data_IF_246385142336
#
_entry.id   IF_246385142336
#
_cell.length_a   1.000
_cell.length_b   1.000
_cell.length_c   1.000
_cell.angle_alpha   90.00
_cell.angle_beta   90.00
_cell.angle_gamma   90.00
#
_symmetry.space_group_name_H-M   'P 1'
#
loop_
_entity.id
_entity.type
_entity.pdbx_description
1 polymer ?
#
# COMPACT_ATOMS: atom_id res chain seq x y z
N UNK A 1 18.92 -22.97 -14.46
CA UNK A 1 18.51 -21.93 -13.52
C UNK A 1 17.30 -22.49 -12.35
N UNK A 2 17.18 -22.29 -11.23
CA UNK A 2 15.59 -22.84 -10.99
C UNK A 2 15.23 -21.94 -11.20
N UNK A 3 13.73 -21.82 -11.33
CA UNK A 3 12.88 -20.69 -11.94
C UNK A 3 12.16 -19.78 -9.68
N UNK A 4 12.54 -19.12 -10.24
CA UNK A 4 11.93 -17.83 -8.69
C UNK A 4 10.43 -17.57 -8.49
N UNK A 5 10.38 -17.51 -7.71
CA UNK A 5 8.97 -18.18 -6.91
C UNK A 5 9.21 -16.67 -6.07
N UNK A 6 7.51 -16.44 -6.31
CA UNK A 6 7.24 -14.42 -5.77
C UNK A 6 5.68 -14.64 -5.13
N UNK A 7 5.43 -14.18 -4.19
CA UNK A 7 4.26 -14.17 -3.37
C UNK A 7 3.78 -12.65 -3.57
N UNK A 8 2.40 -12.58 -4.09
CA UNK A 8 1.94 -10.93 -4.05
C UNK A 8 0.73 -10.97 -3.78
N UNK A 9 0.53 -9.95 -2.57
CA UNK A 9 -0.75 -9.79 -2.12
C UNK A 9 -1.70 -8.74 -2.77
N UNK A 10 -3.06 -8.60 -2.44
CA UNK A 10 -4.18 -8.09 -3.16
C UNK A 10 -3.66 -7.91 -5.14
N UNK A 11 -3.21 -9.28 -5.58
CA UNK A 11 -2.75 -9.22 -6.69
C UNK A 11 -4.23 -9.00 -7.58
N UNK A 12 -5.43 -9.04 -7.14
CA UNK A 12 -6.36 -8.64 -8.19
C UNK A 12 -6.77 -6.83 -8.13
N UNK A 13 -6.04 -6.02 -7.71
CA UNK A 13 -5.90 -4.92 -7.86
C UNK A 13 -4.82 -4.25 -8.78
N UNK A 14 -4.93 -2.75 -9.36
CA UNK A 14 -4.62 -2.30 -9.96
C UNK A 14 -2.86 -2.61 -10.49
N UNK A 15 -2.42 -2.34 -9.63
CA UNK A 15 -0.57 -2.39 -9.03
C UNK A 15 -0.45 -3.32 -8.88
N UNK A 16 -1.18 -4.77 -8.05
CA UNK A 16 -0.84 -6.00 -7.57
C UNK A 16 -1.38 -7.08 -8.81
N UNK A 17 -2.22 -6.57 -9.53
CA UNK A 17 -2.45 -7.60 -11.24
C UNK A 17 -1.32 -7.16 -11.82
N UNK A 18 -1.36 -5.98 -11.93
CA UNK A 18 0.25 -5.61 -12.81
C UNK A 18 1.50 -6.28 -12.93
N UNK A 19 1.97 -6.19 -11.58
CA UNK A 19 2.55 -7.19 -10.91
C UNK A 19 2.58 -8.34 -11.47
N UNK A 20 1.30 -8.85 -11.21
CA UNK A 20 1.51 -10.24 -11.50
C UNK A 20 1.54 -10.91 -12.49
N UNK A 21 0.88 -10.11 -13.77
CA UNK A 21 1.28 -10.00 -14.68
C UNK A 21 3.13 -9.20 -15.50
N UNK A 22 3.35 -9.17 -15.24
CA UNK A 22 4.79 -8.41 -15.17
C UNK A 22 6.10 -9.55 -14.84
N UNK A 23 5.87 -10.15 -13.63
CA UNK A 23 6.13 -11.23 -13.15
C UNK A 23 6.66 -11.91 -13.69
N UNK A 24 5.08 -12.73 -13.89
CA UNK A 24 4.96 -14.34 -14.91
C UNK A 24 5.76 -13.90 -16.33
N UNK A 25 5.34 -13.00 -16.88
CA UNK A 25 5.93 -12.48 -17.83
C UNK A 25 7.11 -12.59 -18.08
N UNK A 26 7.86 -12.58 -16.84
CA UNK A 26 9.36 -12.45 -16.64
C UNK A 26 10.21 -13.63 -16.10
N UNK A 27 9.18 -14.97 -16.25
CA UNK A 27 9.01 -16.19 -16.06
C UNK A 27 10.02 -16.74 -14.47
N UNK A 28 8.95 -15.30 -13.43
CA UNK A 28 8.68 -16.26 -12.04
C UNK A 28 7.48 -17.18 -12.56
N UNK A 29 7.78 -17.84 -11.19
CA UNK A 29 6.74 -18.82 -10.31
C UNK A 29 5.68 -17.93 -9.25
N UNK A 30 4.78 -17.72 -9.97
CA UNK A 30 3.73 -16.24 -9.07
C UNK A 30 2.81 -17.15 -8.29
N UNK A 31 2.64 -16.79 -6.84
CA UNK A 31 1.73 -16.96 -6.09
C UNK A 31 0.67 -15.51 -5.68
N UNK A 32 -0.31 -15.47 -5.87
CA UNK A 32 -1.19 -14.61 -6.25
C UNK A 32 -2.30 -15.06 -5.19
N UNK A 33 -2.05 -13.87 -3.93
CA UNK A 33 -2.72 -13.63 -2.83
C UNK A 33 -3.87 -12.71 -3.50
N UNK A 34 -5.34 -12.77 -3.11
CA UNK A 34 -6.50 -12.60 -4.10
C UNK A 34 -7.49 -12.80 -2.34
N UNK A 35 -8.82 -11.78 -1.69
CA UNK A 35 -9.17 -11.79 -1.37
C UNK A 35 -10.50 -12.60 -1.23
N UNK A 36 -11.12 -12.70 -2.12
CA UNK A 36 -12.03 -13.42 -3.07
C UNK A 36 -11.89 -14.35 -3.37
N UNK A 37 -12.38 -15.56 -3.56
CA UNK A 37 -12.05 -16.96 -4.91
C UNK A 37 -12.56 -16.61 -5.77
N UNK A 38 -13.69 -15.40 -6.00
CA UNK A 38 -13.77 -14.68 -7.53
C UNK A 38 -13.29 -14.18 -8.34
N UNK A 39 -12.13 -13.59 -7.70
CA UNK A 39 -11.33 -12.46 -8.17
C UNK A 39 -10.07 -13.85 -9.23
N UNK A 40 -10.03 -14.54 -9.11
CA UNK A 40 -9.20 -15.69 -9.58
C UNK A 40 -9.24 -15.86 -11.21
N UNK A 41 -10.28 -15.51 -11.46
CA UNK A 41 -10.35 -15.63 -13.27
C UNK A 41 -10.18 -13.93 -13.86
N UNK A 42 -9.32 -13.02 -13.16
CA UNK A 42 -8.54 -12.08 -13.85
C UNK A 42 -7.33 -12.30 -13.41
N UNK A 43 -6.73 -13.67 -13.07
CA UNK A 43 -5.15 -13.86 -12.75
C UNK A 43 -4.82 -14.28 -14.78
N UNK A 44 -3.62 -14.40 -14.94
CA UNK A 44 -3.24 -14.78 -15.83
C UNK A 44 -3.14 -16.79 -15.31
N UNK A 45 -2.82 -17.00 -16.78
CA UNK A 45 -2.73 -18.62 -16.92
C UNK A 45 -1.14 -19.07 -16.27
N UNK A 46 -1.20 -20.21 -15.34
CA UNK A 46 -0.15 -20.69 -14.89
C UNK A 46 0.36 -19.87 -13.55
N UNK A 47 -0.42 -18.80 -12.76
CA UNK A 47 -0.38 -18.02 -11.77
C UNK A 47 -0.73 -18.96 -10.63
N UNK A 48 -0.66 -18.67 -9.90
CA UNK A 48 -1.08 -19.61 -8.27
C UNK A 48 -2.02 -18.91 -7.59
N UNK A 49 -3.26 -19.19 -7.59
CA UNK A 49 -4.39 -18.10 -7.12
C UNK A 49 -4.46 -18.69 -5.36
N UNK A 50 -4.09 -17.48 -4.69
CA UNK A 50 -3.81 -18.31 -2.77
C UNK A 50 -5.32 -17.09 -2.82
N UNK A 51 -6.46 -17.68 -1.06
CA UNK A 51 -7.62 -16.79 -0.99
C UNK A 51 -6.66 -16.87 0.80
N UNK A 52 -6.09 -15.04 0.80
CA UNK A 52 -5.56 -14.38 1.52
C UNK A 52 -6.13 -13.21 2.25
N UNK A 53 -7.15 -13.20 3.00
CA UNK A 53 -7.77 -11.93 3.79
C UNK A 53 -6.81 -11.51 5.07
N UNK A 54 -6.15 -10.06 4.54
CA UNK A 54 -4.65 -9.88 5.74
C UNK A 54 -5.55 -9.79 7.50
N UNK A 55 -6.56 -9.39 7.01
CA UNK A 55 -7.06 -9.57 8.83
C UNK A 55 -7.47 -10.82 9.55
N UNK A 56 -7.34 -11.84 8.58
CA UNK A 56 -7.58 -13.47 9.01
C UNK A 56 -6.56 -14.18 8.79
N UNK A 57 -5.99 -14.70 10.21
CA UNK A 57 -4.52 -15.28 10.37
C UNK A 57 -4.73 -16.36 9.11
N UNK A 58 -6.04 -17.19 10.12
CA UNK A 58 -5.89 -18.73 9.20
C UNK A 58 -5.75 -18.44 8.15
N UNK A 59 -6.02 -17.61 7.35
CA UNK A 59 -6.03 -17.27 5.47
C UNK A 59 -4.47 -17.53 5.15
N UNK A 60 -4.14 -16.65 6.31
CA UNK A 60 -2.74 -15.99 5.89
C UNK A 60 -1.89 -16.79 5.99
N UNK A 61 -1.77 -18.16 7.07
CA UNK A 61 -0.92 -19.12 7.49
C UNK A 61 -1.22 -20.74 6.41
N UNK A 62 -2.62 -20.54 6.41
CA UNK A 62 -2.64 -21.45 5.32
C UNK A 62 -2.20 -21.14 3.57
N UNK A 63 -2.26 -20.12 3.49
CA UNK A 63 -1.30 -19.51 2.53
C UNK A 63 0.04 -19.74 2.38
N UNK A 64 0.16 -19.39 3.36
CA UNK A 64 2.85 -19.93 3.25
C UNK A 64 2.47 -21.07 3.86
N UNK A 65 1.59 -22.11 4.61
CA UNK A 65 1.87 -23.73 4.56
C UNK A 65 1.63 -24.30 2.79
N UNK A 66 0.61 -23.39 2.43
CA UNK A 66 0.55 -24.52 0.34
C UNK A 66 1.54 -23.71 -0.15
N UNK A 67 2.30 -22.32 0.08
CA UNK A 67 3.45 -22.47 -0.46
C UNK A 67 4.55 -22.91 -0.27
N UNK A 68 5.20 -23.18 1.09
CA UNK A 68 5.96 -24.02 1.75
C UNK A 68 5.47 -25.90 0.87
N UNK A 69 4.58 -26.42 1.32
CA UNK A 69 4.72 -27.36 0.48
C UNK A 69 5.05 -27.52 -1.11
N UNK A 70 4.74 -26.55 -1.58
CA UNK A 70 4.82 -26.52 -3.22
C UNK A 70 6.47 -25.85 -3.62
N UNK A 71 6.80 -25.31 -2.32
CA UNK A 71 8.20 -24.83 -3.23
C UNK A 71 9.27 -25.67 -2.21
N UNK A 72 9.03 -26.23 -0.80
CA UNK A 72 10.12 -27.41 -0.69
C UNK A 72 10.75 -26.40 0.50
N UNK A 73 10.15 -25.46 1.07
CA UNK A 73 10.20 -24.26 2.22
C UNK A 73 11.24 -23.22 1.22
N UNK A 74 10.94 -22.99 0.01
CA UNK A 74 11.93 -22.04 -0.42
C UNK A 74 10.91 -20.66 -1.40
N UNK A 75 11.08 -19.39 -1.00
CA UNK A 75 10.09 -18.30 -1.36
C UNK A 75 11.46 -17.22 -1.99
N UNK A 76 11.55 -16.89 -2.64
CA UNK A 76 12.62 -15.92 -3.64
C UNK A 76 12.02 -14.27 -3.02
N UNK A 77 10.92 -14.18 -2.98
CA UNK A 77 10.42 -12.75 -3.06
C UNK A 77 8.85 -12.63 -2.22
N UNK A 78 8.50 -11.70 -1.57
CA UNK A 78 7.04 -11.35 -0.92
C UNK A 78 6.99 -9.90 -1.32
N UNK A 79 5.95 -9.55 -2.07
CA UNK A 79 5.46 -8.09 -2.29
C UNK A 79 4.35 -8.03 -1.44
N UNK A 80 4.38 -7.08 -0.61
CA UNK A 80 3.08 -6.92 -0.13
C UNK A 80 2.41 -5.85 -0.60
N UNK A 81 1.41 -5.66 -1.19
CA UNK A 81 0.87 -5.05 -2.12
C UNK A 81 -0.77 -4.40 -1.76
N UNK A 82 -1.37 -5.40 -0.68
CA UNK A 82 -2.67 -4.97 -0.49
C UNK A 82 -3.17 -4.26 0.36
N UNK A 83 -3.85 -3.74 0.34
CA UNK A 83 -4.07 -2.23 1.02
C UNK A 83 -5.71 -2.03 0.98
N UNK A 84 -6.15 -1.17 1.52
CA UNK A 84 -7.61 -0.33 1.88
C UNK A 84 -7.15 1.26 2.35
N UNK A 85 -7.78 2.08 1.11
CA UNK A 85 -7.86 3.60 1.65
C UNK A 85 -9.19 3.87 2.88
N UNK A 86 -8.61 4.23 3.48
CA UNK A 86 -10.04 5.45 4.41
C UNK A 86 -9.48 6.73 4.71
N UNK A 87 -10.30 7.53 4.30
CA UNK A 87 -10.09 9.14 3.80
C UNK A 87 -10.77 10.00 4.56
N UNK A 88 -11.28 10.44 4.92
CA UNK A 88 -11.88 11.57 6.06
C UNK A 88 -11.02 12.52 6.89
N UNK A 89 -11.88 13.57 7.61
CA UNK A 89 -11.06 14.56 8.34
C UNK A 89 -10.68 13.38 9.28
N UNK A 90 -9.88 13.84 10.24
CA UNK A 90 -9.67 12.92 11.46
C UNK A 90 -10.95 12.90 13.09
N UNK A 91 -11.15 13.92 12.72
CA UNK A 91 -12.67 14.27 13.73
C UNK A 91 -13.83 13.20 13.45
N UNK A 92 -13.95 13.08 12.08
CA UNK A 92 -15.56 12.54 11.70
C UNK A 92 -15.15 10.85 11.06
N UNK A 93 -14.18 10.52 11.00
CA UNK A 93 -13.81 8.93 10.76
C UNK A 93 -14.01 8.31 11.69
N UNK A 94 -15.01 7.12 11.65
CA UNK A 94 -15.50 6.10 12.69
C UNK A 94 -14.19 5.25 12.89
N UNK A 95 -13.77 5.31 14.37
CA UNK A 95 -12.93 4.32 14.46
C UNK A 95 -12.74 2.78 14.60
N UNK A 96 -14.05 2.36 13.80
CA UNK A 96 -14.02 1.17 13.67
C UNK A 96 -13.03 1.30 11.72
N UNK A 97 -13.15 2.12 10.93
CA UNK A 97 -12.48 2.43 10.19
C UNK A 97 -10.85 3.07 10.33
N UNK A 98 -10.84 3.27 10.78
CA UNK A 98 -9.08 3.40 11.12
C UNK A 98 -8.51 2.16 12.10
N UNK A 99 -9.41 1.50 12.73
CA UNK A 99 -8.72 -0.06 12.94
C UNK A 99 -8.77 -0.98 11.89
N UNK A 100 -9.52 -1.09 10.65
CA UNK A 100 -9.03 -1.43 9.59
C UNK A 100 -8.61 -1.28 8.98
N UNK A 101 -7.89 0.42 8.69
CA UNK A 101 -7.14 0.83 7.69
C UNK A 101 -5.67 0.40 8.43
N UNK A 102 -5.19 0.15 9.71
CA UNK A 102 -4.52 -0.68 10.67
C UNK A 102 -4.28 -1.94 9.89
N UNK A 103 -5.44 -2.63 10.60
CA UNK A 103 -5.42 -4.18 10.40
C UNK A 103 -4.83 -4.26 9.36
N UNK A 104 -5.58 -4.30 8.23
CA UNK A 104 -5.20 -4.28 6.62
C UNK A 104 -4.02 -3.81 6.53
N UNK A 105 -3.21 -2.38 6.55
CA UNK A 105 -1.98 -1.98 6.29
C UNK A 105 -0.56 -1.95 6.43
N UNK A 106 -1.23 -2.70 7.76
CA UNK A 106 0.40 -2.65 8.88
C UNK A 106 0.06 -4.13 9.41
N UNK A 107 -0.61 -4.47 10.43
CA UNK A 107 -1.41 -5.37 11.08
C UNK A 107 -0.51 -7.01 10.16
N UNK A 108 -1.95 -6.71 9.26
CA UNK A 108 -1.95 -7.87 8.39
C UNK A 108 -0.36 -7.78 7.17
N UNK A 109 0.11 -6.79 7.07
CA UNK A 109 1.49 -7.10 6.34
C UNK A 109 2.35 -7.59 7.04
N UNK A 110 2.44 -7.09 8.46
CA UNK A 110 3.50 -7.68 9.61
C UNK A 110 3.32 -9.30 9.66
N UNK A 111 1.77 -9.97 9.59
CA UNK A 111 1.44 -11.38 9.47
C UNK A 111 1.79 -11.63 8.67
N UNK A 112 1.43 -11.50 7.07
CA UNK A 112 2.04 -12.17 5.94
C UNK A 112 3.67 -12.10 5.81
N UNK A 113 4.45 -11.15 6.27
CA UNK A 113 5.57 -11.43 6.18
C UNK A 113 6.26 -12.29 7.22
N UNK A 114 6.15 -12.18 8.96
CA UNK A 114 6.38 -13.63 9.88
C UNK A 114 5.79 -14.45 9.20
N UNK A 115 4.72 -15.45 8.73
CA UNK A 115 4.48 -16.01 7.97
C UNK A 115 5.41 -17.31 6.70
N UNK A 116 5.84 -15.61 5.77
CA UNK A 116 7.10 -16.48 4.71
C UNK A 116 8.36 -15.86 5.58
N UNK A 117 8.68 -15.56 6.34
CA UNK A 117 10.15 -15.41 6.45
C UNK A 117 11.48 -16.16 6.33
N UNK A 118 10.46 -17.13 7.55
CA UNK A 118 11.33 -18.80 7.49
C UNK A 118 12.13 -19.01 5.55
N UNK A 119 10.81 -19.23 4.46
CA UNK A 119 11.03 -19.35 3.40
C UNK A 119 12.17 -18.22 2.71
N UNK A 120 11.66 -17.15 2.78
CA UNK A 120 12.39 -16.06 2.53
C UNK A 120 14.06 -16.02 2.96
N UNK A 121 14.24 -16.63 4.49
CA UNK A 121 15.33 -16.90 4.86
C UNK A 121 16.77 -17.76 3.90
N UNK A 122 15.63 -19.04 3.88
CA UNK A 122 16.34 -20.25 2.98
C UNK A 122 16.68 -20.02 1.42
N UNK A 123 16.13 -18.56 0.86
CA UNK A 123 16.75 -18.43 -0.23
C UNK A 123 17.31 -17.09 0.08
N UNK A 124 17.69 -16.30 0.85
CA UNK A 124 18.46 -14.84 0.74
C UNK A 124 17.39 -13.69 -0.16
N UNK A 125 16.17 -14.51 0.70
CA UNK A 125 15.29 -13.43 -0.46
C UNK A 125 14.79 -12.14 -0.31
N UNK A 126 13.41 -11.65 -0.75
CA UNK A 126 13.29 -10.30 -0.69
C UNK A 126 12.29 -9.93 -0.54
N UNK A 127 11.78 -8.87 0.73
CA UNK A 127 10.64 -8.02 0.94
C UNK A 127 10.71 -6.98 0.15
N UNK A 128 8.83 -6.71 -0.53
CA UNK A 128 8.80 -5.58 -1.45
C UNK A 128 7.41 -4.97 -0.44
N UNK A 129 7.58 -3.97 0.03
CA UNK A 129 6.16 -3.48 0.76
C UNK A 129 5.63 -2.23 0.13
N UNK A 130 4.64 -2.28 -0.45
CA UNK A 130 3.52 -1.23 -1.46
C UNK A 130 3.69 -0.12 -0.31
N UNK A 131 4.11 0.55 0.05
CA UNK A 131 3.67 2.47 0.57
C UNK A 131 3.03 2.97 -0.06
N UNK A 132 3.47 4.38 0.44
CA UNK A 132 2.78 5.57 -0.36
C UNK A 132 3.85 6.52 0.32
N UNK A 133 3.55 8.02 -0.67
CA UNK A 133 4.44 9.16 -0.58
C UNK A 133 4.04 9.63 0.91
N UNK A 134 2.82 9.56 1.22
CA UNK A 134 2.06 9.98 1.87
C UNK A 134 2.31 9.45 3.37
N UNK A 135 3.28 8.29 3.41
CA UNK A 135 3.93 8.35 4.30
C UNK A 135 4.46 8.99 5.18
N UNK A 136 4.96 10.05 3.94
CA UNK A 136 6.55 11.23 4.54
C UNK A 136 5.52 12.70 4.28
N UNK A 137 4.35 12.76 4.45
CA UNK A 137 3.39 14.08 4.84
C UNK A 137 1.95 14.15 4.28
N UNK A 138 1.32 14.26 5.53
CA UNK A 138 -0.17 13.69 5.29
C UNK A 138 -0.81 15.22 5.07
N UNK A 139 -1.81 15.11 4.11
CA UNK A 139 -2.63 16.34 3.87
C UNK A 139 -4.00 16.20 4.67
N UNK A 140 -4.60 17.29 4.75
CA UNK A 140 -6.58 17.55 5.32
C UNK A 140 -7.25 15.99 4.30
N UNK A 141 -7.67 15.16 5.32
CA UNK A 141 -8.84 14.43 5.22
C UNK A 141 -7.72 13.23 4.57
N UNK A 142 -6.88 13.37 4.75
CA UNK A 142 -5.55 11.89 4.45
C UNK A 142 -4.96 11.57 5.95
N UNK A 143 -5.57 11.67 7.23
CA UNK A 143 -5.31 11.29 8.05
C UNK A 143 -4.78 9.56 8.30
N UNK A 144 -5.97 8.69 8.40
CA UNK A 144 -5.75 7.25 8.30
C UNK A 144 -4.77 6.91 7.49
N UNK A 145 -4.79 6.86 6.04
CA UNK A 145 -3.82 5.99 5.29
C UNK A 145 -2.60 6.80 4.96
N UNK A 146 -2.27 8.07 5.77
CA UNK A 146 -0.92 8.62 5.74
C UNK A 146 -0.21 7.86 6.99
N UNK A 147 -1.06 8.00 8.12
CA UNK A 147 -0.94 7.32 9.83
C UNK A 147 -0.30 5.80 9.33
N UNK A 148 -1.41 5.27 8.88
CA UNK A 148 -1.04 3.51 8.31
C UNK A 148 0.66 3.77 7.51
N UNK A 149 0.38 4.01 6.10
CA UNK A 149 1.18 3.73 5.40
C UNK A 149 2.94 4.76 5.81
N UNK A 150 2.61 5.48 6.88
CA UNK A 150 3.92 5.61 7.78
C UNK A 150 4.25 4.83 9.02
N UNK A 151 3.35 3.98 9.36
CA UNK A 151 3.53 3.00 10.25
C UNK A 151 4.49 2.00 9.41
N UNK A 152 3.71 1.30 8.34
CA UNK A 152 4.59 0.44 7.45
C UNK A 152 5.99 0.71 6.98
N UNK A 153 6.11 2.08 6.29
CA UNK A 153 7.75 2.41 6.48
C UNK A 153 8.59 2.24 7.07
N UNK A 154 7.72 2.69 9.18
CA UNK A 154 8.97 2.33 9.90
C UNK A 154 9.31 0.70 9.92
N UNK A 155 8.10 -0.14 10.01
CA UNK A 155 8.10 -1.47 9.89
C UNK A 155 8.99 -2.13 9.09
N UNK A 156 8.76 -1.78 7.64
CA UNK A 156 9.98 -1.53 6.63
C UNK A 156 11.03 -1.72 7.24
N UNK A 157 11.50 -0.42 7.84
CA UNK A 157 13.19 0.01 7.92
C UNK A 157 13.56 -0.61 9.36
N UNK A 158 12.51 -1.18 10.36
CA UNK A 158 13.05 -2.17 11.09
C UNK A 158 13.40 -3.66 10.64
N UNK A 159 12.56 -4.06 9.92
CA UNK A 159 12.73 -5.56 9.39
C UNK A 159 13.35 -5.34 8.12
N UNK A 160 14.10 -4.59 7.83
CA UNK A 160 15.33 -3.96 6.62
C UNK A 160 16.51 -4.14 7.86
N UNK A 161 16.90 -3.33 8.77
CA UNK A 161 17.80 -3.79 9.37
C UNK A 161 17.97 -5.14 9.95
N UNK A 162 17.01 -6.23 10.95
CA UNK A 162 17.16 -7.14 11.61
C UNK A 162 17.50 -8.17 10.30
N UNK A 163 16.86 -8.19 9.19
CA UNK A 163 17.08 -9.17 7.72
C UNK A 163 18.28 -9.32 7.64
N UNK A 164 19.26 -7.77 7.46
CA UNK A 164 20.48 -7.81 6.74
C UNK A 164 21.06 -8.79 7.09
N UNK A 165 21.23 -9.39 8.77
CA UNK A 165 22.42 -9.76 8.52
C UNK A 165 22.01 -11.49 8.20
N UNK A 166 20.90 -11.54 7.68
CA UNK A 166 20.85 -12.92 7.07
C UNK A 166 20.55 -12.97 5.72
N UNK A 167 20.50 -12.10 4.91
CA UNK A 167 21.06 -11.74 3.73
C UNK A 167 19.45 -11.34 3.17
N UNK A 168 18.15 -11.42 3.76
CA UNK A 168 17.48 -11.12 3.30
C UNK A 168 17.31 -9.65 2.78
N UNK A 169 16.59 -9.20 1.33
CA UNK A 169 16.57 -7.34 1.38
C UNK A 169 14.91 -6.96 1.41
N UNK A 170 15.13 -5.91 2.25
CA UNK A 170 13.56 -5.56 2.22
C UNK A 170 14.14 -3.86 1.75
N UNK A 171 12.70 -3.95 0.66
CA UNK A 171 12.70 -2.56 0.47
C UNK A 171 10.94 -1.39 0.44
N UNK A 172 10.74 -0.66 0.54
CA UNK A 172 9.68 0.29 0.24
C UNK A 172 9.36 0.48 -1.18
N UNK A 173 8.25 0.04 -1.69
CA UNK A 173 7.83 1.64 -2.56
C UNK A 173 6.81 2.47 -2.46
N UNK A 174 7.04 3.93 -2.58
CA UNK A 174 6.69 5.07 -2.45
C UNK A 174 5.88 5.53 -3.46
N UNK A 175 5.02 5.59 -4.26
CA UNK A 175 4.13 5.46 -5.38
C UNK A 175 3.50 7.47 -4.61
N UNK A 176 3.39 8.14 -5.95
CA UNK A 176 2.41 9.11 -5.45
C UNK A 176 1.02 8.73 -5.69
N UNK A 177 0.28 9.36 -6.42
CA UNK A 177 -0.92 9.20 -7.12
C UNK A 177 -0.89 8.25 -8.38
N UNK A 178 -1.25 7.17 -8.37
CA UNK A 178 -1.23 6.18 -9.53
C UNK A 178 -3.04 5.92 -10.31
N UNK A 179 -2.93 5.57 -11.39
CA UNK A 179 -4.21 5.40 -11.87
C UNK A 179 -4.73 3.84 -12.14
N UNK A 180 -5.96 3.97 -10.24
CA UNK A 180 -6.32 2.63 -9.77
C UNK A 180 -7.38 2.97 -9.34
N UNK A 181 -8.69 1.72 -8.82
CA UNK A 181 -9.62 1.85 -8.50
C UNK A 181 -9.56 2.02 -7.25
N UNK A 182 -8.42 2.42 -6.42
CA UNK A 182 -8.62 2.40 -5.31
C UNK A 182 -9.36 3.09 -4.46
N UNK A 183 -9.44 4.67 -4.77
CA UNK A 183 -9.90 5.65 -4.85
C UNK A 183 -11.40 5.36 -4.68
N UNK A 184 -11.94 4.87 -5.92
CA UNK A 184 -13.33 4.93 -6.13
C UNK A 184 -13.82 3.53 -5.15
N UNK A 185 -13.20 2.56 -4.50
CA UNK A 185 -13.45 1.68 -3.34
C UNK A 185 -13.57 2.41 -1.99
N UNK A 186 -12.42 3.33 -2.21
CA UNK A 186 -12.59 4.43 -0.70
C UNK A 186 -13.98 4.96 -0.36
N UNK A 187 -14.28 5.86 -1.80
CA UNK A 187 -15.81 6.44 -1.88
C UNK A 187 -16.74 5.49 -1.57
N UNK A 188 -16.47 4.53 -1.94
CA UNK A 188 -18.10 3.42 -1.39
C UNK A 188 -17.78 3.00 -0.51
N UNK A 189 -16.92 2.35 0.26
CA UNK A 189 -16.94 2.54 1.88
C UNK A 189 -17.38 3.26 2.68
N UNK A 190 -16.78 4.25 2.47
CA UNK A 190 -17.62 5.72 3.04
C UNK A 190 -18.49 6.27 3.07
N UNK A 191 -19.56 5.92 1.86
CA UNK A 191 -20.87 5.74 1.74
C UNK A 191 -21.62 4.77 2.78
N UNK A 192 -20.69 3.83 2.71
CA UNK A 192 -21.68 2.48 3.23
C UNK A 192 -21.49 2.67 4.91
N UNK A 193 -20.32 2.93 5.88
CA UNK A 193 -20.28 3.36 6.97
C UNK A 193 -20.53 4.67 7.77
N UNK A 194 -20.48 5.72 6.73
CA UNK A 194 -20.43 7.19 6.71
C UNK A 194 -20.05 7.53 7.64
N UNK A 195 -19.79 9.30 8.24
CA UNK A 195 -19.10 9.74 9.44
C UNK A 195 -19.74 9.91 10.88
N UNK A 196 -18.78 9.55 12.05
CA UNK A 196 -18.99 10.73 13.31
C UNK A 196 -19.34 11.75 13.39
N UNK A 197 -19.93 11.94 14.47
CA UNK A 197 -20.23 13.19 15.06
C UNK A 197 -21.61 13.71 14.83
N UNK A 198 -22.08 14.67 15.12
CA UNK A 198 -23.78 15.61 15.27
C UNK A 198 -23.66 15.98 13.58
N UNK A 199 -24.30 16.79 13.13
CA UNK A 199 -24.56 16.96 11.62
C UNK A 199 -23.70 19.24 11.51
N UNK A 200 -23.58 19.65 12.86
CA UNK A 200 -22.53 20.43 13.26
C UNK A 200 -21.39 20.21 12.26
N UNK A 201 -20.79 19.16 12.98
CA UNK A 201 -19.67 18.86 13.14
C UNK A 201 -19.63 18.26 11.55
N UNK A 202 -20.45 17.91 11.05
CA UNK A 202 -20.19 17.30 9.35
C UNK A 202 -20.54 18.57 8.38
N UNK A 203 -20.88 19.32 9.17
CA UNK A 203 -21.31 20.53 8.08
C UNK A 203 -19.69 21.66 8.04
N UNK A 204 -18.85 22.08 9.34
CA UNK A 204 -18.08 22.30 9.14
C UNK A 204 -17.21 21.72 8.58
N UNK A 205 -16.92 20.54 8.01
CA UNK A 205 -15.99 19.98 7.27
C UNK A 205 -16.54 19.76 5.67
N UNK A 206 -17.91 20.22 5.55
CA UNK A 206 -17.92 20.10 3.80
C UNK A 206 -17.27 20.96 2.91
N UNK A 207 -16.81 21.87 3.16
CA UNK A 207 -16.18 22.42 2.29
C UNK A 207 -14.51 22.21 1.89
N UNK A 208 -14.07 21.39 3.16
CA UNK A 208 -12.95 20.89 3.22
C UNK A 208 -12.98 19.67 2.46
N UNK A 209 -14.02 18.85 2.74
CA UNK A 209 -14.43 17.59 1.84
C UNK A 209 -14.39 18.30 0.09
N UNK A 210 -15.23 19.35 0.07
CA UNK A 210 -15.47 19.62 -1.35
C UNK A 210 -13.86 20.00 -1.76
N UNK A 211 -13.15 20.87 -0.93
CA UNK A 211 -11.97 21.37 -1.60
C UNK A 211 -10.93 19.85 -1.88
N UNK A 212 -11.14 18.86 -1.33
CA UNK A 212 -10.33 17.62 -1.30
C UNK A 212 -10.68 17.19 -3.02
N UNK A 213 -12.01 16.74 -2.99
CA UNK A 213 -12.43 16.52 -3.57
C UNK A 213 -12.08 17.19 -5.25
N UNK A 214 -12.26 18.73 -4.95
CA UNK A 214 -11.76 19.42 -6.24
C UNK A 214 -10.86 18.77 -6.54
N UNK A 215 -9.11 18.94 -5.79
CA UNK A 215 -8.33 18.99 -5.60
C UNK A 215 -7.62 17.58 -6.36
N UNK A 216 -8.82 16.41 -5.73
CA UNK A 216 -8.08 15.06 -6.77
C UNK A 216 -8.73 15.26 -8.13
N UNK A 217 -9.76 15.79 -8.30
CA UNK A 217 -10.50 16.17 -9.70
C UNK A 217 -9.38 16.40 -10.60
N UNK A 218 -8.33 17.49 -10.27
CA UNK A 218 -7.50 18.14 -10.90
C UNK A 218 -6.07 17.07 -11.14
N UNK A 219 -5.90 16.17 -9.84
CA UNK A 219 -4.79 15.64 -9.94
C UNK A 219 -4.85 14.24 -11.41
N UNK A 220 -3.27 14.76 -11.73
CA UNK A 220 -2.86 13.59 -13.21
C UNK A 220 -2.26 12.35 -12.49
N UNK A 221 -3.00 11.17 -12.63
CA UNK A 221 -2.23 9.98 -11.68
C UNK A 221 -1.18 9.66 -12.49
N UNK A 222 -0.38 9.43 -12.14
CA UNK A 222 0.67 8.77 -12.96
C UNK A 222 0.37 6.65 -13.63
N UNK A 223 1.39 6.35 -14.26
CA UNK A 223 0.70 5.02 -14.52
C UNK A 223 1.15 4.41 -13.67
N UNK A 224 0.22 3.11 -13.33
CA UNK A 224 0.58 2.06 -12.59
C UNK A 224 1.81 1.25 -13.39
N UNK A 225 2.46 1.08 -14.43
CA UNK A 225 3.37 0.49 -14.85
C UNK A 225 5.12 1.06 -14.47
N UNK A 226 5.01 2.63 -13.55
CA UNK A 226 5.92 3.42 -13.26
C UNK A 226 5.94 2.41 -11.33
N UNK A 227 4.92 2.44 -11.16
CA UNK A 227 5.60 1.30 -9.94
C UNK A 227 5.55 -0.25 -9.97
N UNK A 228 5.04 -0.49 -11.24
CA UNK A 228 5.65 -2.13 -11.30
C UNK A 228 6.97 -1.95 -12.04
N UNK A 229 7.66 -1.28 -12.78
CA UNK A 229 8.62 -1.09 -12.92
C UNK A 229 9.57 -0.85 -11.38
N UNK A 230 9.61 -0.11 -10.39
CA UNK A 230 9.84 -0.30 -8.72
C UNK A 230 9.82 -1.27 -8.51
N UNK A 231 9.34 -2.36 -8.41
CA UNK A 231 8.74 -3.33 -7.64
C UNK A 231 9.94 -4.41 -8.43
N UNK A 232 10.09 -4.44 -9.69
CA UNK A 232 10.50 -5.66 -10.38
C UNK A 232 12.03 -4.79 -10.58
N UNK A 233 12.51 -3.73 -10.16
CA UNK A 233 14.07 -3.25 -9.98
C UNK A 233 14.53 -3.62 -8.34
N UNK A 234 13.54 -3.31 -7.32
CA UNK A 234 13.75 -3.93 -5.82
C UNK A 234 13.71 -5.69 -6.04
N UNK A 235 12.77 -6.06 -6.62
CA UNK A 235 13.37 -7.93 -6.59
C UNK A 235 14.70 -8.52 -7.48
N UNK A 236 14.98 -7.37 -8.47
CA UNK A 236 15.90 -8.21 -9.29
C UNK A 236 17.54 -7.22 -9.38
N UNK A 237 17.49 -6.29 -8.72
CA UNK A 237 18.43 -5.47 -8.67
C UNK A 237 19.68 -6.06 -7.54
N UNK A 238 20.77 -6.07 -8.21
CA UNK A 238 22.12 -6.98 -7.05
C UNK A 238 22.11 -6.09 -5.92
N UNK A 239 21.88 -4.56 -5.61
CA UNK A 239 22.03 -4.12 -4.56
C UNK A 239 20.25 -2.60 -4.90
N UNK A 240 19.53 -3.63 -4.05
CA UNK A 240 17.94 -3.02 -4.35
C UNK A 240 18.53 -1.40 -3.47
N UNK A 241 17.76 -0.56 -3.41
CA UNK A 241 17.71 0.63 -2.91
C UNK A 241 16.68 0.28 -1.55
N UNK A 242 16.52 1.10 -0.40
CA UNK A 242 15.75 1.00 0.85
C UNK A 242 14.58 1.36 0.45
N UNK A 243 14.29 2.37 -0.39
CA UNK A 243 12.82 3.50 -0.38
C UNK A 243 13.32 3.44 -2.11
N UNK A 244 12.04 3.71 -2.42
CA UNK A 244 11.65 3.49 -4.34
C UNK A 244 10.43 4.99 -4.13
N UNK A 245 11.28 6.20 -4.75
CA UNK A 245 9.81 7.00 -4.71
C UNK A 245 9.18 6.79 -6.50
N UNK A 246 7.94 6.98 -6.45
CA UNK A 246 7.68 6.40 -7.88
C UNK A 246 6.40 7.39 -8.44
N UNK A 247 7.15 8.19 -8.96
CA UNK A 247 6.12 9.93 -9.84
C UNK A 247 6.92 10.78 -9.17
N UNK A 248 6.32 11.62 -10.45
CA UNK A 248 7.12 13.49 -9.98
C UNK A 248 6.28 14.16 -8.92
N UNK A 249 4.94 13.54 -8.31
CA UNK A 249 4.68 14.26 -7.69
C UNK A 249 5.21 13.29 -6.14
N UNK A 250 5.77 12.44 -6.54
CA UNK A 250 6.04 11.57 -4.77
C UNK A 250 7.32 12.34 -4.63
N UNK A 251 8.26 12.59 -5.77
CA UNK A 251 9.53 13.16 -5.78
C UNK A 251 9.30 14.58 -5.09
N UNK A 252 8.18 15.63 -5.34
CA UNK A 252 8.24 16.79 -4.97
C UNK A 252 7.27 16.89 -3.24
N UNK A 253 6.60 15.66 -3.14
CA UNK A 253 5.80 15.43 -1.65
C UNK A 253 6.95 15.14 -0.67
N UNK A 254 8.07 14.41 -1.04
CA UNK A 254 8.83 13.52 -0.25
C UNK A 254 10.35 14.87 -0.20
N UNK A 255 10.49 16.22 -1.29
CA UNK A 255 10.81 17.62 -1.42
C UNK A 255 10.30 18.52 0.02
N UNK A 256 9.38 18.59 -0.23
CA UNK A 256 8.10 19.35 0.58
C UNK A 256 7.96 19.09 2.22
N UNK A 257 8.18 17.75 1.70
CA UNK A 257 8.01 17.07 3.63
C UNK A 257 9.71 17.27 4.55
N UNK A 258 10.43 17.81 3.79
CA UNK A 258 11.92 18.42 4.62
C UNK A 258 11.75 19.77 4.58
N UNK A 259 10.82 20.80 4.72
CA UNK A 259 10.25 21.88 4.94
C UNK A 259 10.30 22.00 6.75
N UNK A 260 10.19 23.05 7.30
CA UNK A 260 9.67 23.60 8.42
C UNK A 260 8.09 23.44 8.41
N UNK A 261 7.31 23.03 9.72
CA UNK A 261 6.14 22.38 9.93
C UNK A 261 5.44 23.68 9.17
N UNK A 262 5.52 24.93 9.56
CA UNK A 262 4.60 26.19 9.46
C UNK A 262 5.07 26.33 8.18
N UNK A 263 5.66 26.34 7.17
CA UNK A 263 5.89 27.05 5.52
C UNK A 263 5.35 25.80 4.72
N UNK A 264 5.24 24.27 5.13
CA UNK A 264 5.21 23.19 4.57
C UNK A 264 3.27 22.68 4.74
N UNK A 265 2.52 23.69 6.29
CA UNK A 265 1.25 23.77 6.12
C UNK A 265 0.95 24.55 5.24
N UNK A 266 1.41 25.76 5.40
CA UNK A 266 1.16 26.73 4.79
C UNK A 266 0.87 26.65 3.21
N UNK A 267 1.91 26.12 2.40
CA UNK A 267 1.98 25.65 1.23
C UNK A 267 0.74 24.71 0.99
N UNK A 268 0.72 23.85 1.68
CA UNK A 268 -0.32 22.45 1.99
C UNK A 268 -1.71 23.47 1.28
N UNK A 269 -2.01 24.04 2.36
CA UNK A 269 -3.83 24.59 2.62
C UNK A 269 -3.39 25.86 1.27
N UNK A 270 -2.88 26.51 0.57
CA UNK A 270 -2.78 27.72 -0.67
C UNK A 270 -2.86 26.53 -1.78
N UNK A 271 -2.55 25.23 -1.40
CA UNK A 271 -2.21 24.48 -2.86
C UNK A 271 -3.55 23.71 -2.95
N UNK A 272 -4.30 23.52 -1.89
CA UNK A 272 -6.15 23.08 -1.76
C UNK A 272 -6.96 23.69 -1.92
N UNK A 273 -6.61 25.24 -1.48
CA UNK A 273 -7.51 26.35 -1.02
C UNK A 273 -8.36 26.20 0.02
N UNK A 274 -7.63 25.57 0.84
CA UNK A 274 -8.39 25.81 2.27
C UNK A 274 -7.98 26.92 3.03
N UNK A 275 -9.07 27.28 3.50
CA UNK A 275 -8.78 28.46 4.59
C UNK A 275 -9.57 28.47 5.68
N UNK A 276 -9.79 29.80 6.79
CA UNK A 276 -10.78 29.69 7.61
C UNK A 276 -12.14 29.90 7.33
N UNK A 277 -12.53 30.27 5.90
CA UNK A 277 -14.01 30.63 5.70
C UNK A 277 -14.14 29.46 5.11
N UNK A 278 -13.59 28.45 4.51
CA UNK A 278 -13.43 27.08 4.33
C UNK A 278 -14.60 26.05 5.17
N UNK A 279 -14.31 26.16 6.39
CA UNK A 279 -15.12 25.76 7.50
C UNK A 279 -16.47 26.61 7.98
N UNK A 280 -16.55 27.17 7.31
CA UNK A 280 -17.69 28.54 7.90
C UNK A 280 -19.16 27.88 6.64
N UNK A 281 -19.93 26.64 7.34
CA UNK A 281 -21.45 26.11 6.72
C UNK A 281 -22.17 27.81 6.67
#
# INVERSE_FOLDING_TARGET
MSTRTVLITGAAGGVGGAAVRRLAGLGWDVYAGIRRPSDAGRLPAGVHALTIDLIDEETVEAAAKEIAARTGGRLDALVNNAGVIVEGPVELVPLEDWRRQFDVNVVGQVAMAQAVLPMLRATKGRVVNVGAVSSRMSGPAFGPIAASKAALASVTEALRVEMRPLGVKVSVIEPGLLDTEIFDKSGASRRATGWRGDADAQRLYEGVTAKMAEFGARAKPGPVDSAVKAIVKALTARRPKARYLVGRDARMMATLARLPDHTRDRLLLRTVGINAATYRA
#
